data_IF_496937919379
#
_entry.id   IF_496937919379
#
_cell.length_a   1.000
_cell.length_b   1.000
_cell.length_c   1.000
_cell.angle_alpha   90.00
_cell.angle_beta   90.00
_cell.angle_gamma   90.00
#
_symmetry.space_group_name_H-M   'P 1'
#
loop_
_entity.id
_entity.type
_entity.pdbx_description
1 polymer ?
#
# COMPACT_ATOMS: atom_id res chain seq x y z
N UNK A 1 -45.92 -5.03 25.81
CA UNK A 1 -44.43 -5.13 26.54
C UNK A 1 -43.31 -5.18 25.23
N UNK A 2 -42.69 -4.66 24.21
CA UNK A 2 -42.20 -5.16 23.09
C UNK A 2 -41.09 -5.56 23.84
N UNK A 3 -40.65 -6.65 24.01
CA UNK A 3 -38.89 -6.98 23.44
C UNK A 3 -38.15 -6.48 22.48
N UNK A 4 -37.89 -5.14 22.51
CA UNK A 4 -36.53 -4.57 21.65
C UNK A 4 -35.52 -5.58 21.15
N UNK A 5 -35.97 -5.83 20.13
CA UNK A 5 -35.12 -6.26 19.59
C UNK A 5 -33.21 -5.48 19.57
N UNK A 6 -32.18 -6.47 20.40
CA UNK A 6 -31.23 -5.09 20.21
C UNK A 6 -30.66 -5.92 18.87
N UNK A 7 -30.45 -4.52 19.04
CA UNK A 7 -29.51 -4.45 17.56
C UNK A 7 -28.61 -5.35 17.68
N UNK A 8 -28.34 -6.63 16.97
CA UNK A 8 -27.17 -7.07 16.71
C UNK A 8 -25.99 -6.36 15.24
N UNK A 9 -25.40 -4.96 16.05
CA UNK A 9 -24.58 -4.47 15.53
C UNK A 9 -24.01 -5.21 14.44
N UNK A 10 -23.95 -5.00 13.21
CA UNK A 10 -23.66 -5.52 11.83
C UNK A 10 -22.55 -6.01 12.52
N UNK A 11 -21.71 -7.56 12.32
CA UNK A 11 -20.78 -7.61 12.34
C UNK A 11 -20.39 -7.98 11.12
N UNK A 12 -20.60 -6.58 10.23
CA UNK A 12 -20.19 -6.44 9.21
C UNK A 12 -18.65 -6.70 8.59
N UNK A 13 -19.39 -7.59 7.98
CA UNK A 13 -17.94 -8.77 7.10
C UNK A 13 -16.59 -8.90 7.79
N UNK A 14 -16.16 -9.64 8.43
CA UNK A 14 -14.70 -10.12 8.99
C UNK A 14 -14.30 -10.95 7.52
N UNK A 15 -15.09 -11.06 6.81
CA UNK A 15 -14.44 -10.98 5.16
C UNK A 15 -14.05 -9.58 4.29
N UNK A 16 -13.74 -8.51 5.33
CA UNK A 16 -13.58 -7.51 4.50
C UNK A 16 -12.46 -7.17 3.81
N UNK A 17 -12.08 -6.62 2.90
CA UNK A 17 -10.59 -6.05 1.93
C UNK A 17 -9.61 -7.69 2.41
N UNK A 18 -9.66 -8.74 2.66
CA UNK A 18 -8.60 -9.47 2.87
C UNK A 18 -7.91 -10.02 1.51
N UNK A 19 -8.19 -9.92 0.43
CA UNK A 19 -7.55 -9.71 -0.63
C UNK A 19 -6.38 -8.56 -1.20
N UNK A 20 -7.39 -7.25 -0.28
CA UNK A 20 -6.44 -6.46 -0.82
C UNK A 20 -5.28 -6.48 0.02
N UNK A 21 -5.22 -6.45 1.67
CA UNK A 21 -4.78 -6.62 2.48
C UNK A 21 -3.46 -7.59 2.22
N UNK A 22 -3.83 -8.47 1.40
CA UNK A 22 -2.54 -9.83 0.76
C UNK A 22 -2.02 -8.98 -0.16
N UNK A 23 -2.30 -8.17 -1.12
CA UNK A 23 -1.39 -7.19 -2.11
C UNK A 23 -0.95 -6.23 -0.73
N UNK A 24 -1.11 -5.54 -0.11
CA UNK A 24 0.20 -4.69 0.45
C UNK A 24 0.80 -5.54 0.93
N UNK A 25 0.70 -6.50 1.80
CA UNK A 25 1.44 -7.66 2.41
C UNK A 25 2.69 -8.02 1.30
N UNK A 26 1.95 -8.32 0.64
CA UNK A 26 3.04 -8.69 -0.57
C UNK A 26 3.98 -8.06 -1.54
N UNK A 27 3.24 -6.72 -1.55
CA UNK A 27 3.89 -5.43 -2.09
C UNK A 27 5.30 -5.03 -0.88
N UNK A 28 5.08 -5.20 0.69
CA UNK A 28 6.04 -4.80 1.16
C UNK A 28 7.10 -5.83 1.23
N UNK A 29 6.58 -7.50 1.10
CA UNK A 29 7.77 -8.49 1.13
C UNK A 29 8.79 -8.34 0.09
N UNK A 30 7.77 -7.87 -1.27
CA UNK A 30 8.73 -8.28 -2.56
C UNK A 30 9.62 -6.79 -2.59
N UNK A 31 8.88 -5.66 -1.55
CA UNK A 31 9.91 -4.76 -1.82
C UNK A 31 11.43 -4.77 -0.58
N UNK A 32 11.07 -5.54 0.42
CA UNK A 32 11.94 -5.70 1.44
C UNK A 32 12.77 -6.69 0.77
N UNK A 33 12.79 -7.62 -0.21
CA UNK A 33 13.42 -8.41 -0.71
C UNK A 33 14.04 -7.66 -2.45
N UNK A 34 13.69 -7.00 -2.36
CA UNK A 34 14.32 -5.98 -3.90
C UNK A 34 15.61 -5.14 -3.35
N UNK A 35 16.89 -5.83 -4.39
CA UNK A 35 17.74 -5.10 -3.94
C UNK A 35 17.31 -3.71 -5.18
N UNK A 36 18.59 -2.77 -4.74
CA UNK A 36 18.80 -1.18 -5.24
C UNK A 36 17.67 -1.36 -6.70
N UNK A 37 18.42 -1.66 -7.94
CA UNK A 37 17.65 -1.75 -9.07
C UNK A 37 16.55 -2.50 -9.16
N UNK A 38 15.89 -3.53 -8.40
CA UNK A 38 14.59 -3.84 -8.30
C UNK A 38 13.83 -3.14 -7.84
N UNK A 39 13.59 -2.14 -6.97
CA UNK A 39 12.38 -1.19 -6.31
C UNK A 39 11.82 -0.95 -7.11
N UNK A 40 12.09 -0.49 -8.36
CA UNK A 40 11.10 0.27 -10.00
C UNK A 40 10.28 -1.41 -9.92
N UNK A 41 10.69 -1.91 -10.52
CA UNK A 41 10.44 -3.34 -10.77
C UNK A 41 8.86 -3.62 -10.07
N UNK A 42 9.38 -3.59 -8.39
CA UNK A 42 8.26 -3.62 -7.66
C UNK A 42 6.59 -2.67 -7.44
N UNK A 43 7.39 -1.38 -7.92
CA UNK A 43 6.31 -0.64 -7.89
C UNK A 43 5.39 -0.51 -8.86
N UNK A 44 6.23 -0.77 -9.81
CA UNK A 44 5.72 -0.90 -11.19
C UNK A 44 4.21 -2.21 -11.02
N UNK A 45 4.85 -3.23 -11.08
CA UNK A 45 4.04 -4.59 -10.73
C UNK A 45 2.83 -4.57 -9.95
N UNK A 46 3.30 -3.76 -8.73
CA UNK A 46 1.25 -3.24 -7.38
C UNK A 46 1.08 -2.27 -7.66
N UNK A 47 1.41 -1.65 -8.56
CA UNK A 47 0.66 -0.51 -9.02
C UNK A 47 -0.46 -0.26 -10.41
N UNK A 48 -1.20 0.15 -10.24
CA UNK A 48 -2.35 -0.19 -11.71
C UNK A 48 -2.50 1.45 -11.96
N UNK A 49 -3.26 1.42 -13.29
CA UNK A 49 -3.62 2.57 -13.87
C UNK A 49 -4.05 3.98 -12.77
N UNK A 50 -3.97 5.19 -13.07
CA UNK A 50 -3.89 5.92 -12.10
C UNK A 50 -3.17 5.80 -10.87
N UNK A 51 -1.83 5.75 -10.70
CA UNK A 51 -0.99 5.79 -9.45
C UNK A 51 -1.29 7.19 -8.97
N UNK A 52 -0.75 7.05 -7.87
CA UNK A 52 -0.47 8.52 -7.41
C UNK A 52 0.05 8.27 -5.71
N UNK A 53 0.86 8.69 -5.26
CA UNK A 53 1.69 8.39 -4.30
C UNK A 53 1.82 10.09 -3.43
N UNK A 54 1.68 9.67 -2.17
CA UNK A 54 0.84 11.05 -1.59
C UNK A 54 2.40 10.92 -0.24
N UNK A 55 3.20 11.16 -0.53
CA UNK A 55 3.74 11.49 0.81
C UNK A 55 4.00 12.91 1.31
N UNK A 56 4.84 13.15 2.27
CA UNK A 56 5.30 14.09 3.13
C UNK A 56 5.93 14.77 2.47
N UNK A 57 6.23 16.38 3.24
CA UNK A 57 6.98 16.95 2.75
C UNK A 57 8.57 16.59 3.13
N UNK A 58 9.53 16.35 2.27
CA UNK A 58 9.91 17.19 1.01
C UNK A 58 9.17 17.00 -0.35
N UNK A 59 8.83 15.46 -0.08
CA UNK A 59 7.90 14.91 -1.80
C UNK A 59 6.86 15.20 -2.15
N UNK A 60 6.08 15.53 -1.09
CA UNK A 60 4.65 15.70 -1.91
C UNK A 60 4.07 14.63 -2.50
N UNK A 61 3.46 14.98 -3.68
CA UNK A 61 2.18 14.17 -4.53
C UNK A 61 3.23 13.66 -5.89
N UNK A 62 3.18 12.76 -6.07
CA UNK A 62 3.93 12.08 -7.23
C UNK A 62 3.23 11.14 -7.92
N UNK A 63 2.76 11.38 -9.16
CA UNK A 63 1.74 10.30 -10.13
C UNK A 63 2.74 9.46 -10.92
N UNK A 64 4.35 9.46 -10.72
CA UNK A 64 4.96 8.00 -11.59
C UNK A 64 5.72 7.65 -10.54
N UNK A 65 5.72 5.99 -10.40
CA UNK A 65 6.15 4.99 -9.87
C UNK A 65 7.58 5.43 -9.98
N UNK A 66 8.55 5.51 -11.35
CA UNK A 66 9.68 5.92 -10.86
C UNK A 66 10.28 7.04 -9.92
N UNK A 67 9.61 8.07 -9.94
CA UNK A 67 9.89 9.36 -9.11
C UNK A 67 9.71 8.97 -7.71
N UNK A 68 9.05 7.79 -7.62
CA UNK A 68 8.65 7.15 -6.31
C UNK A 68 9.62 6.39 -5.65
N UNK A 69 10.33 6.10 -6.91
CA UNK A 69 11.42 4.75 -6.53
C UNK A 69 12.88 5.37 -6.37
N UNK A 70 13.06 6.56 -7.70
CA UNK A 70 13.98 7.05 -7.26
C UNK A 70 14.59 8.16 -6.23
N UNK A 71 13.14 9.12 -5.97
CA UNK A 71 13.50 10.26 -4.68
C UNK A 71 13.00 9.54 -2.98
N UNK A 72 12.05 8.34 -3.08
CA UNK A 72 12.27 7.91 -1.97
C UNK A 72 12.59 6.69 -1.73
N UNK A 73 12.24 5.29 -1.95
CA UNK A 73 12.56 4.33 -1.62
C UNK A 73 14.19 3.61 -1.88
N UNK A 74 14.58 4.56 -2.74
CA UNK A 74 16.08 3.47 -3.56
C UNK A 74 17.05 4.73 -2.27
N UNK A 75 16.74 5.79 -2.20
CA UNK A 75 17.45 6.50 -0.91
C UNK A 75 17.20 6.40 0.69
N UNK A 76 16.26 5.85 0.55
CA UNK A 76 15.46 4.99 1.83
C UNK A 76 16.48 3.11 2.36
N UNK A 77 16.09 3.02 1.24
CA UNK A 77 16.90 1.92 1.54
C UNK A 77 18.41 1.40 1.75
N UNK A 78 19.15 2.52 1.20
CA UNK A 78 20.77 2.49 1.05
C UNK A 78 21.15 3.72 2.18
N UNK A 79 19.84 3.90 3.45
CA UNK A 79 20.28 4.78 4.62
C UNK A 79 20.09 3.70 5.54
N UNK A 80 19.12 2.20 5.44
CA UNK A 80 19.25 1.82 6.53
C UNK A 80 19.69 0.54 6.52
#
# INVERSE_FOLDING_TARGET
>A
MQKIAGDERQAGDMGGFQRQKDVVRAFHAALDEAGGDGVTAVLEDFSGAGFRWRGFHPFGVLDDVRDVSDRFWKPLKRSL
#
